data_IF_752009179020
#
_entry.id   IF_752009179020
#
_cell.length_a   1.000
_cell.length_b   1.000
_cell.length_c   1.000
_cell.angle_alpha   90.00
_cell.angle_beta   90.00
_cell.angle_gamma   90.00
#
_symmetry.space_group_name_H-M   'P 1'
#
loop_
_entity.id
_entity.type
_entity.pdbx_description
1 polymer ?
#
# COMPACT_ATOMS: atom_id res chain seq x y z
N UNK A 1 -8.59 15.50 20.89
CA UNK A 1 -8.37 15.11 22.05
C UNK A 1 -8.73 13.60 22.30
N UNK A 2 -8.30 12.89 22.51
CA UNK A 2 -8.35 11.43 22.71
C UNK A 2 -8.78 10.95 24.02
N UNK A 3 -10.06 10.81 24.39
CA UNK A 3 -10.29 10.11 25.78
C UNK A 3 -9.74 9.19 26.27
N UNK A 4 -8.61 9.21 27.26
CA UNK A 4 -7.90 8.25 28.15
C UNK A 4 -8.94 7.03 28.24
N UNK A 5 -8.70 6.26 28.16
CA UNK A 5 -9.78 4.78 28.54
C UNK A 5 -8.67 4.84 29.90
N UNK A 6 -9.60 4.53 31.22
CA UNK A 6 -9.13 4.25 32.54
C UNK A 6 -8.72 2.41 32.62
N UNK A 7 -7.87 2.23 33.79
CA UNK A 7 -7.89 0.75 34.26
C UNK A 7 -8.86 0.47 34.20
N UNK A 8 -10.22 0.86 34.88
CA UNK A 8 -11.56 0.44 35.50
C UNK A 8 -12.20 0.67 34.53
N UNK A 9 -11.99 0.95 33.11
CA UNK A 9 -12.93 1.06 32.37
C UNK A 9 -12.19 -0.41 31.38
N UNK A 10 -11.11 -1.17 31.50
CA UNK A 10 -10.84 -2.18 30.50
C UNK A 10 -11.13 -2.88 31.28
N UNK A 11 -10.91 -3.45 32.78
CA UNK A 11 -12.04 -4.26 33.64
C UNK A 11 -12.89 -4.69 33.46
N UNK A 12 -14.00 -3.64 32.93
CA UNK A 12 -15.68 -3.99 32.76
C UNK A 12 -15.78 -4.21 31.36
N UNK A 13 -14.81 -4.50 30.54
CA UNK A 13 -15.14 -5.13 29.67
C UNK A 13 -13.52 -6.23 29.14
N UNK A 14 -13.78 -7.12 29.88
CA UNK A 14 -13.54 -8.59 30.07
C UNK A 14 -14.93 -9.58 30.38
N UNK A 15 -15.49 -9.66 29.24
CA UNK A 15 -16.50 -10.73 29.71
C UNK A 15 -15.99 -12.18 29.60
N UNK A 16 -15.28 -12.85 30.80
CA UNK A 16 -14.66 -14.03 30.76
C UNK A 16 -13.47 -14.36 29.61
N UNK A 17 -12.88 -15.84 29.17
CA UNK A 17 -12.43 -16.30 28.02
C UNK A 17 -13.18 -16.03 27.14
N UNK A 18 -12.74 -15.27 26.26
CA UNK A 18 -12.87 -15.25 24.72
C UNK A 18 -13.03 -16.47 24.39
N UNK A 19 -14.80 -16.55 24.17
CA UNK A 19 -15.01 -17.83 22.90
C UNK A 19 -13.88 -17.62 21.61
N UNK A 20 -13.73 -19.18 21.21
CA UNK A 20 -12.72 -19.03 20.13
C UNK A 20 -13.52 -18.43 19.57
N UNK A 21 -12.60 -17.25 18.32
CA UNK A 21 -13.02 -16.71 17.21
C UNK A 21 -13.25 -18.16 16.04
N UNK A 22 -14.69 -17.81 15.63
CA UNK A 22 -15.20 -18.51 14.53
C UNK A 22 -14.23 -18.42 13.20
N UNK A 23 -14.18 -19.39 13.06
CA UNK A 23 -13.02 -19.88 11.29
C UNK A 23 -14.47 -19.29 10.64
N UNK A 24 -13.96 -18.05 9.65
CA UNK A 24 -14.80 -17.42 8.70
C UNK A 24 -14.64 -18.17 7.68
N UNK A 25 -16.11 -19.34 7.01
CA UNK A 25 -16.85 -19.57 5.95
C UNK A 25 -15.92 -18.99 4.84
N UNK A 26 -15.38 -20.05 3.69
CA UNK A 26 -14.77 -19.58 2.22
C UNK A 26 -16.00 -19.75 1.62
N UNK A 27 -15.82 -19.03 0.63
CA UNK A 27 -16.84 -19.13 -0.38
C UNK A 27 -18.34 -18.87 -0.32
N UNK A 28 -18.34 -17.90 0.13
CA UNK A 28 -19.51 -16.73 0.12
C UNK A 28 -19.91 -16.40 -1.20
N UNK A 29 -21.24 -16.47 -1.75
CA UNK A 29 -21.45 -15.54 -2.57
C UNK A 29 -21.42 -14.07 -3.06
N UNK A 30 -20.95 -13.58 -2.86
CA UNK A 30 -20.45 -12.03 -2.40
C UNK A 30 -20.78 -11.17 -4.01
N UNK A 31 -20.58 -11.70 -4.68
CA UNK A 31 -20.61 -10.76 -6.49
C UNK A 31 -22.10 -11.07 -6.48
N UNK A 32 -23.40 -11.99 -6.18
CA UNK A 32 -24.55 -12.21 -6.04
C UNK A 32 -25.17 -10.72 -5.50
N UNK A 33 -24.63 -11.07 -4.20
CA UNK A 33 -24.98 -10.02 -2.90
C UNK A 33 -24.62 -8.74 -3.23
N UNK A 34 -23.57 -8.86 -3.97
CA UNK A 34 -22.93 -7.22 -4.46
C UNK A 34 -24.31 -6.61 -5.47
N UNK A 35 -24.64 -7.39 -6.63
CA UNK A 35 -25.64 -7.51 -7.78
C UNK A 35 -27.13 -6.35 -7.47
N UNK A 36 -27.21 -7.44 -5.66
CA UNK A 36 -28.45 -7.33 -5.12
C UNK A 36 -28.61 -6.14 -4.53
N UNK A 37 -27.56 -5.34 -3.97
CA UNK A 37 -27.19 -4.56 -3.10
C UNK A 37 -26.64 -3.05 -3.86
N UNK A 38 -26.12 -3.06 -4.45
CA UNK A 38 -25.10 -2.48 -5.39
C UNK A 38 -25.72 -0.46 -5.33
N UNK A 39 -24.42 0.40 -4.45
CA UNK A 39 -25.50 1.79 -4.33
C UNK A 39 -25.70 1.79 -2.90
N UNK A 40 -26.01 0.74 -2.02
CA UNK A 40 -27.13 0.95 -0.68
C UNK A 40 -25.90 0.11 0.84
N UNK A 41 -26.24 0.53 1.23
CA UNK A 41 -25.38 0.25 2.60
C UNK A 41 -26.10 -0.88 3.48
N UNK A 42 -25.40 -1.87 4.00
CA UNK A 42 -26.35 -3.16 4.47
C UNK A 42 -25.46 -3.85 5.70
N UNK A 43 -26.43 -3.86 6.65
CA UNK A 43 -25.88 -4.50 7.88
C UNK A 43 -24.44 -5.60 7.51
N UNK A 44 -23.61 -5.58 8.27
CA UNK A 44 -22.74 -7.14 8.27
C UNK A 44 -23.81 -8.11 8.28
N UNK A 45 -24.56 -8.31 9.02
CA UNK A 45 -25.41 -9.93 9.28
C UNK A 45 -26.52 -10.06 7.69
N UNK A 46 -26.86 -8.28 7.49
CA UNK A 46 -27.73 -8.90 6.40
C UNK A 46 -26.82 -9.06 5.11
N UNK A 47 -25.33 -8.94 4.77
CA UNK A 47 -24.82 -9.34 3.72
C UNK A 47 -24.04 -10.71 4.40
N UNK A 48 -24.09 -10.88 5.47
CA UNK A 48 -23.57 -12.49 5.52
C UNK A 48 -24.82 -13.51 5.25
N UNK A 49 -26.04 -13.19 5.17
CA UNK A 49 -27.50 -13.62 4.67
C UNK A 49 -27.35 -13.44 3.52
N UNK A 50 -27.26 -12.79 3.08
CA UNK A 50 -27.03 -12.66 1.64
C UNK A 50 -25.83 -13.75 0.71
N UNK A 51 -24.82 -13.70 1.23
CA UNK A 51 -23.76 -14.30 1.10
C UNK A 51 -23.76 -15.49 0.92
N UNK A 52 -24.32 -16.18 2.56
CA UNK A 52 -24.02 -17.48 2.55
C UNK A 52 -25.55 -18.11 3.40
N UNK A 53 -26.94 -17.65 2.92
CA UNK A 53 -27.70 -17.66 3.53
C UNK A 53 -28.15 -17.84 5.09
N UNK A 54 -27.31 -17.28 5.48
CA UNK A 54 -27.20 -17.31 7.23
C UNK A 54 -26.43 -16.32 7.52
N UNK A 55 -26.21 -15.57 8.81
CA UNK A 55 -26.33 -14.48 9.80
C UNK A 55 -25.63 -15.10 11.02
N UNK A 56 -25.05 -16.17 11.29
CA UNK A 56 -23.80 -17.06 12.21
C UNK A 56 -22.87 -15.79 12.52
N UNK A 57 -22.38 -15.93 13.36
CA UNK A 57 -21.09 -15.40 13.97
C UNK A 57 -19.69 -15.64 13.01
N UNK A 58 -19.66 -16.71 12.05
CA UNK A 58 -18.74 -17.15 11.32
C UNK A 58 -19.08 -16.61 10.42
N UNK A 59 -20.34 -16.58 9.74
CA UNK A 59 -20.72 -16.26 8.40
C UNK A 59 -20.37 -14.11 8.55
N UNK A 60 -21.14 -13.57 9.50
CA UNK A 60 -20.60 -12.31 9.77
C UNK A 60 -19.28 -11.76 10.30
N UNK A 61 -18.17 -12.65 10.19
CA UNK A 61 -17.06 -12.47 10.64
C UNK A 61 -16.46 -12.34 8.80
N UNK A 62 -16.38 -13.03 8.43
CA UNK A 62 -16.50 -13.25 6.80
C UNK A 62 -16.96 -12.47 5.76
N UNK A 63 -18.24 -12.01 6.28
CA UNK A 63 -18.97 -10.35 5.77
C UNK A 63 -17.95 -9.19 5.83
N UNK A 64 -17.45 -9.58 7.24
CA UNK A 64 -16.71 -8.24 7.86
C UNK A 64 -15.14 -8.05 7.00
N UNK A 65 -14.43 -9.61 6.87
CA UNK A 65 -13.62 -9.42 5.87
C UNK A 65 -13.50 -8.97 4.68
N UNK A 66 -14.36 -9.73 4.01
CA UNK A 66 -14.89 -9.57 2.57
C UNK A 66 -15.26 -7.71 2.46
N UNK A 67 -15.47 -6.98 3.65
CA UNK A 67 -15.99 -5.68 3.23
C UNK A 67 -14.69 -4.94 3.76
N UNK A 68 -13.59 -5.81 4.62
CA UNK A 68 -12.45 -4.83 4.74
C UNK A 68 -11.79 -5.26 3.99
N UNK A 69 -11.56 -5.86 2.46
CA UNK A 69 -10.71 -6.03 1.77
C UNK A 69 -11.29 -4.92 0.70
N UNK A 70 -12.54 -4.02 0.75
CA UNK A 70 -12.95 -3.27 0.00
C UNK A 70 -13.17 -3.21 -1.35
N UNK A 71 -13.34 -4.58 -1.89
CA UNK A 71 -14.12 -4.54 -3.33
C UNK A 71 -14.92 -6.54 -2.99
N UNK A 72 -15.98 -6.24 -3.46
CA UNK A 72 -17.06 -4.91 -4.06
C UNK A 72 -17.87 -4.24 -2.58
N UNK A 73 -17.72 -4.54 -1.66
CA UNK A 73 -18.20 -3.98 -0.46
C UNK A 73 -16.75 -3.04 0.32
N UNK A 74 -17.54 -2.11 0.99
CA UNK A 74 -16.53 -0.89 1.69
C UNK A 74 -17.17 -1.07 3.09
N UNK A 75 -16.15 -1.23 4.17
CA UNK A 75 -16.49 -0.69 5.63
C UNK A 75 -17.03 0.59 5.79
N UNK A 76 -18.53 1.00 6.47
CA UNK A 76 -19.09 2.14 6.95
C UNK A 76 -19.27 2.04 8.27
N UNK A 77 -19.79 3.39 8.67
CA UNK A 77 -20.11 3.28 10.30
C UNK A 77 -21.56 2.25 10.64
N UNK A 78 -22.44 1.35 9.65
CA UNK A 78 -23.34 1.30 9.69
C UNK A 78 -23.50 -0.34 9.57
N UNK A 79 -21.95 -0.89 8.74
CA UNK A 79 -21.80 -2.14 8.44
C UNK A 79 -20.65 -2.13 7.15
N UNK A 80 -21.50 -2.47 6.18
CA UNK A 80 -21.28 -2.86 4.32
C UNK A 80 -21.70 -1.67 3.86
N UNK A 81 -21.43 -0.87 2.48
CA UNK A 81 -21.47 -0.20 1.57
C UNK A 81 -21.20 -1.11 0.61
N UNK A 82 -22.06 -1.34 0.03
CA UNK A 82 -21.98 -2.62 -1.64
C UNK A 82 -21.56 -1.10 -2.48
N UNK A 83 -20.48 -1.09 -3.09
CA UNK A 83 -20.38 -0.15 -4.22
C UNK A 83 -21.03 -0.10 -5.25
N UNK A 84 -20.89 1.28 -5.90
CA UNK A 84 -21.75 0.95 -6.91
C UNK A 84 -21.03 0.64 -8.44
N UNK A 85 -21.51 0.34 -9.34
CA UNK A 85 -20.54 -0.33 -10.51
C UNK A 85 -19.10 0.56 -10.91
N UNK A 86 -19.90 1.92 -10.92
CA UNK A 86 -18.91 2.89 -11.34
C UNK A 86 -17.70 2.98 -10.32
N UNK A 87 -17.86 2.98 -9.13
CA UNK A 87 -17.23 3.29 -8.06
C UNK A 87 -16.03 1.82 -7.93
N UNK A 88 -16.76 0.55 -8.17
CA UNK A 88 -16.16 -0.62 -8.11
C UNK A 88 -15.14 -0.26 -9.19
N UNK A 89 -15.68 -0.17 -10.37
CA UNK A 89 -14.34 0.26 -11.46
C UNK A 89 -13.09 1.24 -11.24
N UNK A 90 -13.34 1.61 -10.78
CA UNK A 90 -12.68 2.93 -10.32
C UNK A 90 -11.72 2.41 -9.43
N UNK A 91 -12.27 1.78 -8.35
CA UNK A 91 -11.70 1.03 -7.43
C UNK A 91 -10.54 0.10 -7.51
N UNK A 92 -11.18 -0.49 -8.68
CA UNK A 92 -10.44 -1.71 -9.42
C UNK A 92 -9.60 -1.12 -10.03
N UNK A 93 -9.32 0.23 -10.96
CA UNK A 93 -8.35 0.53 -11.84
C UNK A 93 -7.53 1.36 -10.89
N UNK A 94 -7.93 1.57 -9.50
CA UNK A 94 -6.76 2.43 -8.93
C UNK A 94 -5.74 0.75 -7.81
N UNK A 95 -6.17 -0.03 -7.64
CA UNK A 95 -5.61 -1.03 -7.33
C UNK A 95 -4.69 -1.67 -8.30
N UNK A 96 -5.45 -1.89 -9.73
CA UNK A 96 -4.27 -2.47 -10.64
C UNK A 96 -2.92 -1.30 -10.95
N UNK A 97 -3.47 -0.02 -10.63
CA UNK A 97 -2.66 1.01 -11.19
C UNK A 97 -1.35 0.90 -10.12
N UNK A 98 -1.50 0.86 -9.29
CA UNK A 98 -1.01 0.51 -7.88
C UNK A 98 -0.23 -0.46 -7.63
N UNK A 99 -1.18 -1.32 -8.14
CA UNK A 99 -0.08 -2.77 -8.05
C UNK A 99 0.93 -2.95 -9.20
N UNK A 100 0.47 -2.67 -10.25
CA UNK A 100 1.36 -2.25 -11.46
C UNK A 100 2.76 -1.26 -11.41
N UNK A 101 2.86 -0.24 -10.60
CA UNK A 101 3.45 0.54 -10.16
C UNK A 101 4.73 0.06 -9.11
N UNK A 102 3.85 -0.40 -8.23
CA UNK A 102 4.61 -1.62 -7.15
C UNK A 102 5.28 -2.16 -7.88
N UNK A 103 4.38 -3.52 -9.25
CA UNK A 103 5.27 -4.47 -9.74
C UNK A 103 7.01 -3.62 -10.42
N UNK A 104 7.14 -2.60 -11.40
CA UNK A 104 8.03 -1.71 -11.70
C UNK A 104 9.05 -1.30 -10.97
N UNK A 105 8.19 -0.94 -9.84
CA UNK A 105 9.51 -0.25 -8.41
C UNK A 105 10.28 -1.66 -8.28
N UNK A 106 9.56 -3.14 -7.95
CA UNK A 106 10.24 -4.44 -7.55
C UNK A 106 11.06 -4.62 -8.66
N UNK A 107 10.94 -4.50 -10.22
CA UNK A 107 11.73 -5.30 -10.97
C UNK A 107 12.73 -4.30 -11.30
N UNK A 108 11.98 -2.53 -11.19
CA UNK A 108 13.76 -2.23 -11.33
C UNK A 108 15.14 -2.08 -9.81
N UNK A 109 14.15 -2.41 -8.52
CA UNK A 109 14.85 -2.60 -7.77
C UNK A 109 16.19 -3.79 -7.85
N UNK A 110 15.46 -5.01 -8.43
CA UNK A 110 16.08 -5.92 -8.72
C UNK A 110 17.19 -5.98 -9.47
N UNK A 111 17.22 -4.96 -11.07
CA UNK A 111 18.42 -4.74 -11.95
C UNK A 111 19.11 -3.72 -11.06
N UNK A 112 18.61 -3.05 -10.35
CA UNK A 112 19.42 -1.47 -9.79
C UNK A 112 20.52 -2.60 -9.09
N UNK A 113 20.29 -3.56 -8.33
CA UNK A 113 21.35 -4.17 -7.52
C UNK A 113 22.32 -4.66 -8.15
N UNK A 114 22.02 -4.63 -9.57
CA UNK A 114 23.04 -5.28 -10.50
C UNK A 114 24.28 -3.71 -11.22
N UNK A 115 23.23 -2.72 -10.66
CA UNK A 115 23.44 -1.70 -11.24
C UNK A 115 23.58 -1.61 -12.77
N UNK A 116 21.98 -2.05 -13.17
CA UNK A 116 21.24 -1.93 -14.41
C UNK A 116 20.30 -1.18 -14.39
N UNK A 117 20.23 -0.47 -15.82
CA UNK A 117 18.65 0.55 -15.83
C UNK A 117 17.97 0.48 -17.02
N UNK A 118 17.18 0.20 -17.11
CA UNK A 118 16.26 0.78 -18.61
C UNK A 118 15.70 1.58 -18.63
N UNK A 119 15.27 2.00 -19.93
CA UNK A 119 14.47 3.16 -20.31
C UNK A 119 13.34 3.15 -19.83
N UNK A 120 12.83 4.19 -19.15
CA UNK A 120 11.53 4.42 -17.94
C UNK A 120 11.61 4.10 -16.48
N UNK A 121 13.08 3.84 -15.54
CA UNK A 121 13.29 4.09 -15.08
C UNK A 121 14.09 5.12 -14.56
N UNK A 122 13.33 6.44 -15.00
CA UNK A 122 14.47 7.58 -14.63
C UNK A 122 13.81 7.86 -13.73
N UNK A 123 11.97 8.15 -13.53
CA UNK A 123 11.25 8.00 -12.47
C UNK A 123 11.95 7.81 -11.08
N UNK A 124 12.63 6.63 -11.01
CA UNK A 124 12.97 5.50 -9.37
C UNK A 124 14.27 5.94 -9.69
N UNK A 125 15.54 5.90 -10.59
CA UNK A 125 16.51 6.65 -9.92
C UNK A 125 17.04 7.69 -9.87
N UNK A 126 16.29 8.50 -10.02
CA UNK A 126 16.36 10.58 -9.90
C UNK A 126 16.20 10.25 -8.04
N UNK A 127 15.64 10.02 -7.39
CA UNK A 127 16.12 9.23 -6.10
C UNK A 127 16.99 9.76 -5.48
N UNK A 128 17.78 8.61 -6.43
CA UNK A 128 19.21 8.13 -6.48
C UNK A 128 20.46 9.47 -6.65
N UNK A 129 20.18 10.34 -8.00
CA UNK A 129 20.80 10.78 -8.30
C UNK A 129 20.17 12.10 -7.62
N UNK A 130 19.21 12.65 -6.81
CA UNK A 130 18.83 13.81 -5.86
C UNK A 130 19.98 13.12 -4.60
N UNK A 131 19.69 12.33 -4.47
CA UNK A 131 20.78 12.09 -3.27
C UNK A 131 22.55 12.48 -3.30
N UNK A 132 22.83 11.66 -5.18
CA UNK A 132 24.31 11.77 -5.12
C UNK A 132 24.35 13.55 -4.93
N UNK A 133 23.48 14.10 -5.73
CA UNK A 133 24.19 15.48 -5.56
C UNK A 133 23.42 16.56 -4.59
N UNK A 134 23.21 15.78 -3.06
CA UNK A 134 23.27 15.86 -1.56
C UNK A 134 21.89 17.03 -1.89
N UNK A 135 20.75 16.76 -2.70
CA UNK A 135 19.63 17.46 -2.55
C UNK A 135 18.77 16.72 -1.55
N UNK A 136 19.12 15.78 -1.48
CA UNK A 136 18.13 14.70 0.12
C UNK A 136 19.03 14.44 1.08
N UNK A 137 18.89 14.20 2.03
CA UNK A 137 19.75 13.34 2.89
C UNK A 137 19.34 11.75 2.73
N UNK A 138 18.06 11.54 1.86
CA UNK A 138 17.92 9.91 2.14
C UNK A 138 17.10 9.81 0.85
N UNK A 139 17.06 8.66 0.47
CA UNK A 139 16.70 7.95 -1.01
C UNK A 139 15.93 6.48 -0.48
N UNK A 140 14.83 6.52 -0.44
CA UNK A 140 14.36 5.00 -0.28
C UNK A 140 14.48 4.21 -1.92
N UNK A 141 14.94 4.48 -2.71
CA UNK A 141 15.44 3.40 -3.68
C UNK A 141 16.74 3.33 -3.62
N UNK A 142 17.74 3.95 -3.12
CA UNK A 142 18.92 4.00 -2.74
C UNK A 142 18.60 2.69 -1.05
N UNK A 143 18.40 2.75 -0.17
CA UNK A 143 17.90 1.85 1.14
C UNK A 143 17.67 0.81 0.00
N UNK A 144 16.75 0.70 -0.68
CA UNK A 144 16.04 -0.60 -1.06
C UNK A 144 16.97 -1.26 -2.25
N UNK A 145 17.52 -0.77 -2.90
CA UNK A 145 19.02 -1.53 -3.46
C UNK A 145 20.13 -1.45 -2.95
N UNK A 146 20.00 -1.68 -1.20
CA UNK A 146 21.33 -1.84 -0.27
C UNK A 146 22.85 -0.82 -0.51
N UNK A 147 22.48 0.65 -0.97
CA UNK A 147 23.37 1.63 -0.87
C UNK A 147 23.81 2.30 0.48
N UNK A 148 24.42 2.70 0.52
CA UNK A 148 24.11 3.36 1.77
C UNK A 148 23.75 4.68 1.94
N UNK A 149 23.34 5.43 3.38
CA UNK A 149 22.59 6.79 2.99
C UNK A 149 23.69 8.16 2.76
N UNK A 150 24.97 7.56 1.60
CA UNK A 150 25.76 9.04 1.46
C UNK A 150 25.77 9.00 -0.03
N UNK A 151 25.78 10.44 -0.22
CA UNK A 151 25.51 11.02 -1.78
C UNK A 151 26.86 10.32 -2.03
N UNK A 152 27.87 9.99 -1.89
CA UNK A 152 29.00 9.12 -2.51
C UNK A 152 29.11 7.85 -2.82
N UNK A 153 28.09 7.30 -1.76
CA UNK A 153 27.65 5.49 -2.35
C UNK A 153 26.47 5.56 -3.84
N UNK A 154 25.65 6.87 -3.89
CA UNK A 154 25.18 7.10 -4.76
C UNK A 154 25.63 7.56 -5.88
N UNK A 155 26.79 8.65 -5.91
CA UNK A 155 27.59 9.09 -7.13
C UNK A 155 28.13 7.31 -7.53
N UNK A 156 28.67 6.43 -6.80
CA UNK A 156 29.67 5.06 -7.43
C UNK A 156 28.47 4.85 -7.61
N UNK A 157 26.86 4.18 -7.63
CA UNK A 157 26.25 3.63 -7.80
C UNK A 157 25.69 4.00 -9.39
N UNK A 158 25.91 5.59 -9.80
CA UNK A 158 25.12 5.95 -10.94
C UNK A 158 26.59 5.77 -11.80
N UNK A 159 27.88 6.00 -11.56
CA UNK A 159 29.01 5.36 -12.58
C UNK A 159 28.83 4.36 -13.02
N UNK A 160 28.70 3.05 -11.80
CA UNK A 160 28.38 1.98 -12.04
C UNK A 160 27.18 1.20 -12.74
N UNK A 161 26.30 2.21 -13.00
CA UNK A 161 25.12 1.74 -13.21
C UNK A 161 25.41 2.56 -15.57
N UNK A 162 26.37 3.40 -15.34
CA UNK A 162 26.68 4.26 -16.75
C UNK A 162 25.42 5.05 -16.97
N UNK A 163 24.73 5.79 -15.90
CA UNK A 163 23.88 7.06 -15.87
C UNK A 163 25.49 7.87 -15.69
N UNK A 164 25.76 7.82 -14.95
CA UNK A 164 27.07 9.22 -14.87
C UNK A 164 28.04 8.65 -15.89
N UNK A 165 29.03 9.89 -16.09
CA UNK A 165 30.03 9.52 -16.72
C UNK A 165 31.34 10.21 -15.65
N UNK A 166 32.65 10.04 -15.81
CA UNK A 166 33.57 10.92 -14.83
C UNK A 166 33.92 12.11 -14.73
N UNK A 167 33.00 12.78 -15.92
CA UNK A 167 32.89 14.00 -16.21
C UNK A 167 32.31 14.89 -15.16
N UNK A 168 31.22 14.27 -14.89
CA UNK A 168 29.95 14.74 -13.91
C UNK A 168 30.66 14.86 -12.10
N UNK A 169 30.58 15.90 -12.10
CA UNK A 169 31.18 16.72 -10.42
C UNK A 169 30.22 16.82 -9.60
N UNK A 170 29.58 16.42 -9.02
CA UNK A 170 28.46 17.08 -8.12
C UNK A 170 28.76 17.73 -6.45
N UNK A 171 29.91 17.93 -6.76
CA UNK A 171 30.54 19.19 -5.61
C UNK A 171 30.27 20.17 -5.65
N UNK A 172 30.32 21.14 -6.57
CA UNK A 172 29.77 22.43 -6.67
C UNK A 172 28.52 22.52 -5.90
N UNK A 173 27.30 21.79 -6.67
CA UNK A 173 26.05 21.51 -6.24
C UNK A 173 25.76 21.26 -4.58
N UNK A 174 26.78 20.54 -3.81
CA UNK A 174 26.74 19.67 -2.77
C UNK A 174 27.52 20.89 -2.10
N UNK A 175 28.25 22.03 -1.90
CA UNK A 175 28.55 23.22 -1.67
C UNK A 175 28.06 24.36 -1.42
N UNK A 176 27.17 24.31 -2.38
CA UNK A 176 25.66 25.19 -2.68
C UNK A 176 26.78 26.45 -3.64
N UNK A 177 27.72 26.08 -4.41
CA UNK A 177 28.15 27.03 -5.34
C UNK A 177 27.58 26.49 -7.03
N UNK A 178 26.40 27.11 -7.32
CA UNK A 178 25.79 27.15 -8.56
C UNK A 178 27.08 27.06 -9.84
N UNK A 179 26.67 25.86 -10.11
CA UNK A 179 27.72 25.13 -11.51
C UNK A 179 27.86 26.47 -12.66
N UNK A 180 28.83 27.08 -12.94
CA UNK A 180 28.87 28.11 -14.49
C UNK A 180 28.67 27.21 -15.27
N UNK A 181 27.65 27.69 -15.91
CA UNK A 181 26.89 26.79 -17.15
C UNK A 181 28.41 27.15 -18.47
#
# INVERSE_FOLDING_TARGET
PGARVRDKDVEALHPGPCKAIPEAPSGGEFETAWEMTAGSAVSLAELAELAFGSSGPAETLAAWLAASEGLPFRLDARGALALTAEEREAEAAKRRRKEGEAAERAAFIERARKARVEPGDERFWGEIEALAYGRTQKSKAAAEIGLGDGPEAAQAWLLKAGLWTASVNPHPIRSGHPSKA
#
